data_IF_532992846874
#
_entry.id   IF_532992846874
#
_cell.length_a   1.000
_cell.length_b   1.000
_cell.length_c   1.000
_cell.angle_alpha   90.00
_cell.angle_beta   90.00
_cell.angle_gamma   90.00
#
_symmetry.space_group_name_H-M   'P 1'
#
loop_
_entity.id
_entity.type
_entity.pdbx_description
1 polymer ?
#
# COMPACT_ATOMS: atom_id res chain seq x y z
N UNK A 1 -22.76 37.06 -9.47
CA UNK A 1 -21.79 38.12 -8.85
C UNK A 1 -21.97 39.84 -9.20
N UNK A 2 -22.91 40.01 -9.74
CA UNK A 2 -23.24 41.38 -10.22
C UNK A 2 -24.47 42.09 -9.36
N UNK A 3 -24.18 43.30 -9.31
CA UNK A 3 -24.72 43.82 -8.69
C UNK A 3 -25.51 44.92 -8.97
N UNK A 4 -25.32 45.70 -10.39
CA UNK A 4 -25.65 46.48 -11.30
C UNK A 4 -25.35 46.36 -12.59
N UNK A 5 -26.18 46.37 -13.17
CA UNK A 5 -25.66 46.59 -15.30
C UNK A 5 -26.05 48.06 -15.70
N UNK A 6 -25.19 48.98 -16.38
CA UNK A 6 -25.55 49.65 -17.71
C UNK A 6 -25.41 49.55 -18.78
N UNK A 7 -26.37 49.52 -19.32
CA UNK A 7 -26.32 49.05 -20.82
C UNK A 7 -26.21 50.83 -21.82
N UNK A 8 -25.12 50.48 -22.66
CA UNK A 8 -24.64 51.78 -23.59
C UNK A 8 -24.27 53.09 -22.67
N UNK A 9 -22.86 52.84 -21.68
CA UNK A 9 -22.81 53.86 -20.59
C UNK A 9 -21.70 54.60 -21.77
N UNK A 10 -22.29 55.69 -21.82
CA UNK A 10 -21.42 56.46 -22.44
C UNK A 10 -20.67 57.18 -20.86
N UNK A 11 -19.44 57.59 -21.55
CA UNK A 11 -18.13 57.89 -20.80
C UNK A 11 -17.48 59.11 -21.48
N UNK A 12 -16.73 60.03 -20.96
CA UNK A 12 -15.75 61.16 -21.37
C UNK A 12 -14.89 61.00 -21.04
N UNK A 13 -13.73 60.83 -21.97
CA UNK A 13 -12.28 61.08 -21.92
C UNK A 13 -12.01 62.73 -20.94
N UNK A 14 -11.81 62.93 -20.18
CA UNK A 14 -11.25 64.24 -19.21
C UNK A 14 -10.29 64.57 -19.94
N UNK A 15 -9.01 64.02 -20.85
CA UNK A 15 -8.24 65.03 -21.64
C UNK A 15 -8.33 65.15 -22.97
N UNK A 16 -9.23 64.88 -23.53
CA UNK A 16 -9.87 64.78 -24.99
C UNK A 16 -11.05 65.37 -24.88
N UNK A 17 -12.14 64.98 -24.68
CA UNK A 17 -13.09 65.79 -24.30
C UNK A 17 -13.78 64.52 -25.20
N UNK A 18 -13.28 63.28 -25.92
CA UNK A 18 -13.76 62.62 -26.87
C UNK A 18 -14.50 61.39 -26.20
N UNK A 19 -15.94 61.47 -26.29
CA UNK A 19 -17.04 60.34 -25.57
C UNK A 19 -16.78 58.88 -26.40
N UNK A 20 -16.82 57.97 -25.50
CA UNK A 20 -17.18 56.30 -26.14
C UNK A 20 -17.95 55.89 -25.48
N UNK A 21 -18.36 54.75 -25.89
CA UNK A 21 -20.04 54.14 -25.46
C UNK A 21 -19.49 52.56 -25.25
N UNK A 22 -19.64 52.21 -24.16
CA UNK A 22 -19.22 50.72 -23.64
C UNK A 22 -21.08 49.95 -23.40
N UNK A 23 -21.07 48.68 -24.08
CA UNK A 23 -22.25 48.17 -24.69
C UNK A 23 -22.69 47.94 -23.50
N UNK A 24 -21.90 46.98 -22.59
CA UNK A 24 -22.65 46.87 -21.43
C UNK A 24 -21.49 46.99 -19.81
N UNK A 25 -21.83 47.99 -18.97
CA UNK A 25 -20.70 47.96 -17.64
C UNK A 25 -21.40 47.28 -16.10
N UNK A 26 -20.70 46.37 -16.28
CA UNK A 26 -21.18 45.65 -14.89
C UNK A 26 -20.42 46.43 -13.49
N UNK A 27 -21.35 46.92 -12.61
CA UNK A 27 -21.08 46.64 -11.25
C UNK A 27 -20.95 45.45 -10.36
N UNK A 28 -20.01 45.17 -10.10
CA UNK A 28 -19.55 43.72 -9.21
C UNK A 28 -19.98 43.80 -7.86
N UNK A 29 -20.48 43.06 -7.44
CA UNK A 29 -20.35 42.44 -5.91
C UNK A 29 -19.62 41.41 -5.53
N UNK A 30 -19.02 40.94 -6.10
CA UNK A 30 -17.69 39.91 -5.83
C UNK A 30 -17.02 38.93 -7.39
N UNK A 31 -15.88 38.19 -7.12
CA UNK A 31 -15.80 37.47 -7.95
C UNK A 31 -15.12 36.09 -7.86
N UNK A 32 -15.15 35.49 -8.41
CA UNK A 32 -14.61 33.74 -8.52
C UNK A 32 -13.05 34.09 -9.64
N UNK A 33 -11.82 33.73 -9.07
CA UNK A 33 -11.20 34.22 -7.77
C UNK A 33 -11.99 35.74 -6.94
N UNK A 34 -11.95 35.81 -5.74
CA UNK A 34 -12.38 36.68 -5.05
C UNK A 34 -11.17 38.00 -4.99
N UNK A 35 -9.94 37.79 -5.54
CA UNK A 35 -9.11 38.67 -5.91
C UNK A 35 -9.47 39.40 -7.02
N UNK A 36 -9.80 39.13 -8.07
CA UNK A 36 -10.37 39.65 -9.30
C UNK A 36 -11.18 40.60 -8.92
N UNK A 37 -11.83 40.90 -7.97
CA UNK A 37 -12.91 41.81 -7.93
C UNK A 37 -12.28 43.28 -7.55
N UNK A 38 -11.36 43.09 -6.73
CA UNK A 38 -10.40 43.90 -6.04
C UNK A 38 -8.94 44.69 -7.54
N UNK A 39 -8.82 43.27 -7.86
CA UNK A 39 -8.13 43.85 -9.38
C UNK A 39 -8.78 44.03 -10.77
N UNK A 40 -10.29 44.41 -10.73
CA UNK A 40 -10.80 45.11 -11.67
C UNK A 40 -11.64 45.91 -10.98
N UNK A 41 -11.16 46.76 -9.46
CA UNK A 41 -11.91 47.95 -8.73
C UNK A 41 -13.26 47.57 -9.43
N UNK A 42 -13.76 46.29 -8.75
CA UNK A 42 -15.29 46.34 -8.52
C UNK A 42 -15.88 46.45 -10.07
N UNK A 43 -15.53 46.68 -11.16
CA UNK A 43 -15.97 46.73 -12.65
C UNK A 43 -15.80 46.32 -13.46
N UNK A 44 -16.63 45.76 -14.48
CA UNK A 44 -16.18 44.72 -15.27
C UNK A 44 -17.10 45.49 -16.91
N UNK A 45 -16.28 46.12 -17.33
CA UNK A 45 -16.98 46.79 -19.05
C UNK A 45 -17.26 45.32 -19.88
N UNK A 46 -18.37 44.81 -20.39
CA UNK A 46 -18.10 43.84 -21.38
C UNK A 46 -18.68 44.11 -22.82
N UNK A 47 -17.69 43.84 -23.95
CA UNK A 47 -17.73 44.32 -25.15
C UNK A 47 -18.62 43.30 -26.25
N UNK A 48 -19.29 43.52 -27.03
CA UNK A 48 -20.00 42.62 -27.51
C UNK A 48 -19.36 42.64 -28.97
N UNK A 49 -18.43 41.44 -29.33
CA UNK A 49 -17.95 41.12 -30.59
C UNK A 49 -18.87 40.67 -31.77
N UNK A 50 -19.16 41.72 -32.57
CA UNK A 50 -20.35 41.59 -33.98
C UNK A 50 -19.44 41.39 -34.85
N UNK A 51 -18.74 42.71 -35.16
CA UNK A 51 -18.22 42.76 -36.67
C UNK A 51 -16.73 43.68 -36.81
N UNK A 52 -16.68 44.24 -35.55
CA UNK A 52 -15.27 45.09 -34.72
C UNK A 52 -14.60 44.49 -33.98
N UNK A 53 -13.60 44.57 -33.90
CA UNK A 53 -12.79 44.63 -32.42
C UNK A 53 -12.87 45.87 -31.65
N UNK A 54 -13.07 46.19 -30.50
CA UNK A 54 -13.49 46.96 -29.76
C UNK A 54 -11.44 47.80 -30.36
N UNK A 55 -12.10 49.15 -30.54
CA UNK A 55 -10.50 50.16 -30.69
C UNK A 55 -9.87 50.21 -29.75
N UNK A 56 -8.59 50.56 -29.96
CA UNK A 56 -7.21 50.80 -28.78
C UNK A 56 -7.32 52.00 -28.16
N UNK A 57 -8.37 53.06 -28.64
CA UNK A 57 -8.11 54.03 -27.89
C UNK A 57 -9.28 53.76 -26.55
N UNK A 58 -10.43 52.64 -26.74
CA UNK A 58 -11.45 52.77 -25.97
C UNK A 58 -10.55 51.80 -24.73
N UNK A 59 -9.71 50.89 -25.75
CA UNK A 59 -9.25 49.78 -24.81
C UNK A 59 -7.96 50.16 -23.53
N UNK A 60 -7.21 51.27 -23.76
CA UNK A 60 -6.45 51.85 -23.17
C UNK A 60 -6.76 53.26 -22.63
N UNK A 61 -8.51 54.17 -22.52
CA UNK A 61 -8.69 54.82 -21.42
C UNK A 61 -9.53 54.04 -20.74
N UNK A 62 -9.99 52.89 -21.25
CA UNK A 62 -10.79 51.49 -19.78
C UNK A 62 -10.03 51.03 -18.77
N UNK A 63 -8.41 50.70 -19.41
CA UNK A 63 -7.69 50.42 -19.11
C UNK A 63 -7.49 51.27 -17.57
N UNK A 64 -6.79 52.71 -17.86
CA UNK A 64 -6.62 53.28 -16.97
C UNK A 64 -7.56 53.76 -15.91
N UNK A 65 -8.58 54.00 -16.42
CA UNK A 65 -9.37 54.13 -15.34
C UNK A 65 -10.08 53.09 -14.66
N UNK A 66 -9.18 51.89 -14.68
CA UNK A 66 -9.10 50.50 -14.13
C UNK A 66 -10.41 49.93 -14.06
N UNK A 67 -10.94 50.19 -15.15
CA UNK A 67 -12.26 49.04 -15.94
C UNK A 67 -11.28 48.08 -16.53
N UNK A 68 -11.84 46.85 -16.12
CA UNK A 68 -11.48 45.54 -16.70
C UNK A 68 -12.30 45.38 -17.91
N UNK A 69 -11.60 44.72 -19.73
CA UNK A 69 -12.69 45.07 -20.30
C UNK A 69 -12.78 43.21 -20.87
N UNK A 70 -14.01 42.61 -20.79
CA UNK A 70 -14.37 41.19 -21.96
C UNK A 70 -14.96 41.39 -22.83
N UNK A 71 -14.16 40.83 -23.72
CA UNK A 71 -15.05 40.82 -25.19
C UNK A 71 -15.52 39.62 -25.50
N UNK A 72 -17.19 39.85 -25.79
CA UNK A 72 -17.88 38.60 -25.99
C UNK A 72 -18.08 38.36 -27.05
N UNK A 73 -18.55 36.88 -27.83
CA UNK A 73 -18.70 36.23 -29.08
C UNK A 73 -20.47 36.23 -28.86
N UNK A 74 -21.37 37.03 -29.53
CA UNK A 74 -22.52 37.15 -29.41
C UNK A 74 -22.81 35.61 -29.40
N UNK A 75 -23.67 35.27 -28.67
CA UNK A 75 -24.37 33.55 -28.37
C UNK A 75 -24.69 33.52 -29.43
N UNK A 76 -25.07 31.67 -30.16
CA UNK A 76 -26.02 31.71 -31.52
C UNK A 76 -27.38 31.48 -30.97
N UNK A 77 -27.31 31.79 -30.17
CA UNK A 77 -29.23 31.48 -29.68
C UNK A 77 -29.35 32.73 -30.06
N UNK A 78 -28.42 34.16 -29.68
CA UNK A 78 -28.49 35.89 -30.28
C UNK A 78 -28.79 36.02 -31.14
N UNK A 79 -27.59 35.33 -32.00
CA UNK A 79 -27.14 35.69 -33.50
C UNK A 79 -28.63 34.74 -34.41
N UNK A 80 -29.43 33.75 -34.06
CA UNK A 80 -30.37 33.50 -34.65
C UNK A 80 -31.28 34.72 -34.38
N UNK A 81 -31.68 34.57 -33.27
CA UNK A 81 -33.09 35.90 -32.95
C UNK A 81 -32.82 36.89 -34.04
N UNK A 82 -31.49 37.65 -34.33
CA UNK A 82 -31.37 38.76 -35.08
C UNK A 82 -31.45 38.77 -36.73
N UNK A 83 -31.35 36.97 -36.84
CA UNK A 83 -31.29 36.66 -38.14
C UNK A 83 -32.77 36.41 -38.53
N UNK A 84 -33.76 36.28 -37.89
CA UNK A 84 -34.92 35.78 -38.31
C UNK A 84 -36.15 36.38 -38.55
N UNK A 85 -36.24 37.74 -37.33
CA UNK A 85 -37.05 38.90 -37.39
C UNK A 85 -36.57 39.92 -37.04
N UNK A 86 -36.68 41.33 -37.73
CA UNK A 86 -36.50 42.60 -36.96
C UNK A 86 -35.15 43.13 -37.38
N UNK A 87 -34.65 45.15 -38.01
CA UNK A 87 -33.85 45.60 -37.80
C UNK A 87 -33.93 46.36 -35.86
N UNK A 88 -33.41 45.01 -35.34
CA UNK A 88 -32.76 45.49 -34.13
C UNK A 88 -31.51 46.75 -34.39
N UNK A 89 -32.35 48.03 -33.15
CA UNK A 89 -30.95 48.92 -33.06
C UNK A 89 -29.83 48.69 -32.20
N UNK A 90 -28.58 49.33 -32.06
CA UNK A 90 -27.79 48.11 -30.72
C UNK A 90 -28.29 47.95 -29.94
N UNK A 91 -29.01 48.76 -29.40
CA UNK A 91 -29.70 49.29 -28.09
C UNK A 91 -30.25 48.03 -27.36
N UNK A 92 -31.21 47.59 -28.34
CA UNK A 92 -32.31 46.77 -28.18
C UNK A 92 -31.33 45.09 -28.02
N UNK A 93 -30.64 45.09 -28.90
CA UNK A 93 -29.97 44.12 -28.97
C UNK A 93 -28.60 44.15 -27.60
N UNK A 94 -28.28 44.59 -27.50
CA UNK A 94 -27.07 44.94 -25.94
C UNK A 94 -28.38 45.07 -24.72
N UNK A 95 -29.57 45.16 -24.98
CA UNK A 95 -30.71 45.19 -23.74
C UNK A 95 -30.68 43.47 -23.85
N UNK A 96 -31.04 42.91 -24.65
CA UNK A 96 -31.54 41.20 -25.34
C UNK A 96 -29.86 40.82 -24.67
N UNK A 97 -28.78 41.14 -24.61
CA UNK A 97 -27.79 40.49 -24.86
C UNK A 97 -27.58 40.17 -22.93
N UNK A 98 -27.42 42.08 -22.55
CA UNK A 98 -27.92 42.02 -20.93
C UNK A 98 -28.97 41.09 -19.86
N UNK A 99 -30.21 41.02 -20.63
CA UNK A 99 -31.02 40.62 -20.24
C UNK A 99 -31.02 38.78 -20.37
N UNK A 100 -29.74 38.41 -21.08
CA UNK A 100 -29.23 37.06 -21.32
C UNK A 100 -28.13 36.97 -20.49
N UNK A 101 -27.43 38.09 -19.79
CA UNK A 101 -26.21 37.93 -18.74
C UNK A 101 -26.78 37.71 -17.25
N UNK A 102 -28.07 38.31 -17.20
CA UNK A 102 -28.79 38.53 -15.92
C UNK A 102 -29.50 37.24 -15.41
N UNK A 103 -29.51 36.15 -16.25
CA UNK A 103 -29.93 34.64 -16.05
C UNK A 103 -28.75 33.95 -15.20
N UNK A 104 -28.86 33.40 -14.18
CA UNK A 104 -27.69 32.92 -13.42
C UNK A 104 -27.49 31.78 -13.91
N UNK A 105 -27.81 31.15 -14.78
CA UNK A 105 -27.27 29.71 -15.93
C UNK A 105 -26.54 30.57 -17.25
N UNK A 106 -26.69 31.19 -17.45
CA UNK A 106 -25.81 31.91 -18.42
C UNK A 106 -24.69 31.73 -18.27
N UNK A 107 -23.82 31.11 -19.17
CA UNK A 107 -22.15 31.02 -19.50
C UNK A 107 -22.05 32.46 -20.74
N UNK A 108 -20.90 32.87 -20.52
CA UNK A 108 -20.62 33.71 -21.63
C UNK A 108 -18.70 33.27 -22.13
N UNK A 109 -18.84 33.30 -22.79
CA UNK A 109 -17.36 33.32 -23.43
C UNK A 109 -16.69 34.21 -24.22
N UNK A 110 -15.58 34.86 -23.58
CA UNK A 110 -14.43 35.90 -24.29
C UNK A 110 -13.76 35.94 -24.09
N UNK A 111 -12.79 37.17 -24.04
CA UNK A 111 -11.45 37.24 -23.90
C UNK A 111 -11.15 38.75 -22.99
N UNK A 112 -10.49 38.54 -22.37
CA UNK A 112 -9.59 39.69 -21.63
C UNK A 112 -8.90 40.54 -22.31
N UNK A 113 -9.34 41.74 -22.94
CA UNK A 113 -8.53 42.46 -24.15
C UNK A 113 -7.84 43.67 -23.71
N UNK A 114 -7.89 43.70 -22.18
CA UNK A 114 -6.87 44.87 -21.73
C UNK A 114 -6.49 44.67 -20.47
N UNK A 115 -5.33 45.35 -19.64
CA UNK A 115 -4.76 45.37 -18.42
C UNK A 115 -5.50 46.51 -17.70
N UNK A 116 -6.17 46.33 -16.70
CA UNK A 116 -6.80 47.84 -15.83
C UNK A 116 -5.62 47.73 -14.93
N UNK A 117 -5.66 48.87 -14.83
CA UNK A 117 -4.84 49.96 -13.66
C UNK A 117 -5.71 49.19 -12.49
N UNK A 118 -4.88 49.10 -11.36
CA UNK A 118 -5.44 48.39 -9.56
C UNK A 118 -5.77 49.84 -9.21
N UNK A 119 -6.46 50.78 -8.93
CA UNK A 119 -6.61 51.73 -7.72
C UNK A 119 -6.24 51.84 -6.64
N UNK A 120 -5.67 52.47 -6.04
CA UNK A 120 -4.89 52.42 -4.55
C UNK A 120 -5.65 52.45 -3.68
N UNK A 121 -6.89 52.48 -3.77
CA UNK A 121 -7.98 52.05 -2.37
C UNK A 121 -8.08 50.39 -2.78
N UNK A 122 -7.73 49.65 -3.75
CA UNK A 122 -7.74 48.12 -4.03
C UNK A 122 -6.78 47.39 -3.97
N UNK A 123 -5.68 48.01 -4.43
CA UNK A 123 -4.24 47.72 -4.20
C UNK A 123 -4.02 46.66 -3.24
N UNK A 124 -3.78 47.26 -2.01
CA UNK A 124 -4.15 46.19 -0.51
C UNK A 124 -4.60 45.18 -0.59
N UNK A 125 -6.20 45.30 -0.68
CA UNK A 125 -7.17 44.80 -0.63
C UNK A 125 -6.68 43.36 -1.68
N UNK A 126 -6.52 43.69 -2.82
CA UNK A 126 -6.29 42.79 -4.36
C UNK A 126 -4.83 41.62 -4.12
N UNK A 127 -3.90 42.37 -3.16
CA UNK A 127 -2.59 41.63 -2.81
C UNK A 127 -3.17 40.95 -1.95
N UNK A 128 -3.80 40.83 -0.96
CA UNK A 128 -4.00 40.60 0.30
C UNK A 128 -4.86 39.34 0.06
N UNK A 129 -5.90 39.55 -0.76
CA UNK A 129 -6.76 38.58 -1.17
C UNK A 129 -6.17 37.16 -2.07
N UNK A 130 -5.33 38.01 -2.79
CA UNK A 130 -4.48 36.97 -4.33
C UNK A 130 -3.51 36.10 -3.00
N UNK A 131 -3.03 36.61 -1.82
CA UNK A 131 -2.09 35.31 -1.13
C UNK A 131 -3.10 35.19 -0.30
N UNK A 132 -4.28 35.01 -0.18
CA UNK A 132 -4.88 33.77 0.56
C UNK A 132 -5.38 33.00 -0.12
N UNK A 133 -5.64 32.93 -1.51
CA UNK A 133 -6.06 32.23 -2.88
C UNK A 133 -4.84 31.15 -3.32
N UNK A 134 -3.50 31.82 -2.95
CA UNK A 134 -2.55 30.77 -3.11
C UNK A 134 -2.11 30.10 -1.99
N UNK A 135 -2.45 30.75 -0.76
CA UNK A 135 -2.20 30.26 0.56
C UNK A 135 -3.83 28.95 0.37
N UNK A 136 -4.78 29.02 0.32
CA UNK A 136 -5.71 27.92 0.37
C UNK A 136 -5.31 27.33 -0.88
N UNK A 137 -4.72 27.12 -2.21
CA UNK A 137 -4.44 26.26 -3.14
C UNK A 137 -3.57 25.48 -2.54
N UNK A 138 -2.08 26.17 -1.87
CA UNK A 138 -0.89 25.47 -1.83
C UNK A 138 -1.47 24.43 -0.22
N UNK A 139 -2.36 24.99 0.76
CA UNK A 139 -3.13 23.59 1.85
C UNK A 139 -3.87 22.71 0.94
N UNK A 140 -4.86 23.11 0.49
CA UNK A 140 -5.27 22.13 -0.81
C UNK A 140 -4.42 20.77 -1.41
N UNK A 141 -3.53 21.40 -1.96
CA UNK A 141 -2.53 20.32 -2.60
C UNK A 141 -1.92 19.65 -1.69
N UNK A 142 -1.11 20.11 -0.39
CA UNK A 142 -0.80 19.89 1.06
C UNK A 142 -1.33 18.72 1.36
N UNK A 143 -2.94 19.02 1.56
CA UNK A 143 -3.82 18.04 2.28
C UNK A 143 -3.93 16.74 1.32
N UNK A 144 -4.09 17.25 -0.25
CA UNK A 144 -4.20 15.76 -0.83
C UNK A 144 -2.96 15.16 -1.57
N UNK A 145 -1.62 15.68 -0.95
CA UNK A 145 -0.82 14.73 -0.59
C UNK A 145 -0.55 13.72 0.52
N UNK A 146 -0.90 14.74 1.70
CA UNK A 146 -0.68 13.59 3.36
C UNK A 146 -2.24 12.80 3.05
N UNK A 147 -3.25 12.90 2.46
CA UNK A 147 -4.03 12.11 2.01
C UNK A 147 -3.74 10.63 1.68
N UNK A 148 -3.11 11.17 0.57
CA UNK A 148 -2.12 9.91 -0.29
C UNK A 148 -0.98 9.21 0.58
N UNK A 149 -0.39 9.75 1.29
CA UNK A 149 0.69 9.07 2.11
C UNK A 149 -0.10 8.18 3.31
N UNK A 150 -1.16 8.65 3.41
CA UNK A 150 -1.84 8.00 4.78
C UNK A 150 -2.63 6.99 4.19
N UNK A 151 -3.28 7.04 3.02
CA UNK A 151 -3.61 5.70 2.11
C UNK A 151 -2.52 4.27 2.32
N UNK A 152 -1.16 5.45 1.44
CA UNK A 152 0.04 3.99 1.08
C UNK A 152 0.41 3.42 2.52
N UNK A 153 0.78 4.47 3.67
CA UNK A 153 0.85 3.66 4.82
C UNK A 153 -0.06 2.64 5.61
N UNK A 154 -1.70 3.27 5.31
CA UNK A 154 -2.56 2.00 5.67
C UNK A 154 -2.31 0.80 5.12
N UNK A 155 -1.75 1.03 3.46
CA UNK A 155 -2.27 -0.36 3.14
C UNK A 155 -0.61 -0.74 3.61
N UNK A 156 0.74 -0.30 3.91
CA UNK A 156 1.50 -0.96 4.55
C UNK A 156 1.68 -1.77 5.85
N UNK A 157 0.67 -0.94 6.55
CA UNK A 157 0.76 -1.78 7.95
C UNK A 157 -0.67 -2.92 7.83
N UNK A 158 -1.33 -3.44 6.84
CA UNK A 158 -2.46 -4.09 7.02
C UNK A 158 -1.03 -5.12 6.16
N UNK A 159 -0.63 -5.24 5.08
CA UNK A 159 0.73 -5.91 4.83
C UNK A 159 1.78 -6.62 6.09
N UNK A 160 1.98 -5.69 6.85
CA UNK A 160 2.63 -6.51 8.25
C UNK A 160 1.92 -6.74 9.00
N UNK A 161 1.18 -6.57 9.19
CA UNK A 161 -0.13 -7.40 10.07
C UNK A 161 -0.15 -9.05 9.44
N UNK A 162 -0.65 -8.93 8.59
CA UNK A 162 -0.61 -9.93 7.39
C UNK A 162 0.45 -10.67 7.83
N UNK A 163 2.04 -10.64 7.50
CA UNK A 163 3.26 -11.15 7.16
C UNK A 163 3.33 -11.18 8.86
N UNK A 164 2.66 -10.77 10.16
CA UNK A 164 3.46 -11.04 11.54
C UNK A 164 2.16 -11.81 11.62
N UNK A 165 0.97 -12.27 11.40
CA UNK A 165 0.27 -13.84 11.62
C UNK A 165 0.80 -15.01 11.14
N UNK A 166 1.14 -14.90 9.50
CA UNK A 166 2.08 -15.84 9.07
C UNK A 166 3.07 -16.46 9.67
N UNK A 167 4.18 -15.54 9.67
CA UNK A 167 5.35 -15.62 11.25
C UNK A 167 5.02 -16.44 12.51
N UNK A 168 3.96 -15.91 13.03
CA UNK A 168 3.26 -16.61 14.01
C UNK A 168 2.84 -17.91 14.04
N UNK A 169 2.18 -18.52 13.26
CA UNK A 169 1.56 -19.41 12.29
C UNK A 169 3.05 -20.66 12.11
N UNK A 170 3.86 -19.79 11.65
CA UNK A 170 4.81 -20.45 11.09
C UNK A 170 6.11 -20.87 12.36
N UNK A 171 5.89 -20.14 13.28
CA UNK A 171 6.38 -20.26 14.83
C UNK A 171 6.03 -21.04 15.35
N UNK A 172 4.84 -21.53 16.06
CA UNK A 172 3.98 -22.23 16.55
C UNK A 172 4.31 -23.92 15.57
N UNK A 173 4.38 -23.98 14.44
CA UNK A 173 4.41 -24.96 13.64
C UNK A 173 5.74 -25.23 13.68
N UNK A 174 6.65 -24.48 13.91
CA UNK A 174 8.34 -25.41 14.42
C UNK A 174 8.39 -25.48 15.62
N UNK A 175 7.86 -25.12 16.48
CA UNK A 175 7.89 -24.94 17.72
C UNK A 175 7.39 -26.61 18.46
N UNK A 176 6.12 -27.23 17.40
CA UNK A 176 5.50 -28.47 17.57
C UNK A 176 6.32 -29.18 17.01
N UNK A 177 6.70 -28.99 16.02
CA UNK A 177 7.81 -30.38 15.62
C UNK A 177 9.36 -30.03 16.04
N UNK A 178 10.10 -29.86 16.99
CA UNK A 178 10.80 -29.13 17.66
C UNK A 178 10.50 -30.00 18.52
N UNK A 179 9.60 -29.89 19.71
CA UNK A 179 9.14 -30.88 20.54
C UNK A 179 8.65 -32.35 20.67
N UNK A 180 8.50 -32.52 18.48
CA UNK A 180 7.89 -34.08 18.24
C UNK A 180 9.39 -34.40 18.32
N UNK A 181 10.41 -33.84 17.59
CA UNK A 181 11.73 -34.46 17.55
C UNK A 181 12.69 -34.85 18.87
N UNK A 182 12.40 -33.65 19.80
CA UNK A 182 12.90 -34.47 21.36
C UNK A 182 12.25 -35.00 21.52
N UNK A 183 10.68 -35.75 21.80
CA UNK A 183 9.99 -36.79 21.73
C UNK A 183 10.59 -37.92 21.20
N UNK A 184 10.96 -37.97 20.55
CA UNK A 184 11.19 -39.30 19.68
C UNK A 184 12.97 -39.54 19.90
N UNK A 185 13.83 -38.47 19.40
CA UNK A 185 15.89 -38.58 20.63
C UNK A 185 15.43 -39.33 21.75
N UNK A 186 14.72 -38.84 22.82
CA UNK A 186 14.25 -39.03 23.55
C UNK A 186 14.16 -41.14 24.18
N UNK A 187 13.09 -41.08 22.63
CA UNK A 187 12.64 -42.59 22.13
C UNK A 187 14.00 -43.49 22.59
N UNK A 188 14.24 -42.92 21.22
CA UNK A 188 15.30 -43.95 20.57
C UNK A 188 17.31 -43.88 21.73
N UNK A 189 16.95 -42.57 22.77
CA UNK A 189 17.68 -42.98 23.61
C UNK A 189 17.77 -43.89 24.45
N UNK A 190 16.20 -44.58 24.58
CA UNK A 190 15.79 -45.15 25.70
C UNK A 190 16.44 -46.90 24.95
N UNK A 191 15.95 -46.32 24.18
CA UNK A 191 15.96 -48.16 23.47
C UNK A 191 17.15 -48.63 22.76
N UNK A 192 18.02 -47.41 22.82
CA UNK A 192 19.49 -47.64 22.25
C UNK A 192 20.08 -48.01 23.67
N UNK A 193 19.80 -47.88 25.09
CA UNK A 193 20.46 -47.81 25.71
C UNK A 193 19.73 -49.41 26.52
N UNK A 194 18.41 -50.16 26.06
CA UNK A 194 17.99 -51.47 26.31
C UNK A 194 18.68 -51.79 25.67
N UNK A 195 18.91 -51.64 24.19
CA UNK A 195 19.75 -52.94 23.17
C UNK A 195 20.97 -52.90 23.89
N UNK A 196 21.79 -51.84 24.38
CA UNK A 196 22.99 -52.17 24.90
C UNK A 196 22.71 -52.90 26.52
N UNK A 197 22.37 -53.15 26.81
CA UNK A 197 22.45 -53.83 28.56
C UNK A 197 21.98 -55.21 27.93
N UNK A 198 20.76 -55.33 27.04
CA UNK A 198 20.63 -57.08 26.09
C UNK A 198 22.02 -57.58 25.77
N UNK A 199 22.52 -57.26 24.75
CA UNK A 199 24.16 -57.23 24.41
C UNK A 199 25.03 -57.07 25.23
N UNK A 200 24.97 -56.55 26.53
CA UNK A 200 26.08 -56.87 27.83
C UNK A 200 25.32 -58.48 28.43
N UNK A 201 24.27 -58.24 28.46
CA UNK A 201 24.01 -59.66 29.11
C UNK A 201 23.95 -61.24 28.24
N UNK A 202 23.77 -60.64 26.88
CA UNK A 202 24.23 -62.02 25.75
C UNK A 202 25.56 -62.18 25.92
N UNK A 203 26.34 -61.16 25.99
CA UNK A 203 27.56 -61.45 26.34
C UNK A 203 28.19 -62.11 27.25
N UNK A 204 27.91 -61.77 28.68
CA UNK A 204 28.30 -62.32 29.82
C UNK A 204 27.64 -63.45 30.03
N UNK A 205 26.80 -64.09 29.63
CA UNK A 205 26.01 -65.22 29.26
C UNK A 205 26.84 -66.17 28.63
N UNK A 206 27.12 -65.80 27.32
CA UNK A 206 27.87 -66.58 26.39
C UNK A 206 29.30 -66.42 27.02
N UNK A 207 30.01 -65.62 27.59
CA UNK A 207 31.15 -65.90 28.67
C UNK A 207 30.80 -67.14 29.34
N UNK A 208 30.13 -67.18 30.53
CA UNK A 208 29.90 -67.61 31.47
C UNK A 208 29.82 -69.49 30.72
N UNK A 209 29.20 -69.73 29.75
CA UNK A 209 28.70 -70.81 29.20
C UNK A 209 30.51 -71.16 28.87
N UNK A 210 30.92 -70.61 27.98
CA UNK A 210 32.23 -70.80 27.58
C UNK A 210 33.51 -71.00 28.69
N UNK A 211 32.77 -70.40 29.59
CA UNK A 211 33.93 -70.75 31.13
C UNK A 211 33.45 -72.34 31.25
N UNK A 212 31.81 -72.62 31.68
CA UNK A 212 31.81 -73.83 31.68
C UNK A 212 32.25 -74.84 30.96
N UNK A 213 32.30 -74.56 29.78
CA UNK A 213 32.51 -75.29 28.76
C UNK A 213 34.13 -75.91 28.65
N UNK A 214 34.95 -74.92 29.35
CA UNK A 214 36.63 -74.56 29.35
C UNK A 214 36.52 -75.83 30.89
N UNK A 215 36.10 -75.37 31.57
CA UNK A 215 36.24 -76.28 33.25
C UNK A 215 35.56 -77.37 33.33
N UNK A 216 34.02 -77.94 32.30
CA UNK A 216 34.55 -79.44 31.98
C UNK A 216 35.52 -80.14 31.06
N UNK A 217 35.96 -79.77 30.24
CA UNK A 217 36.75 -80.05 29.43
C UNK A 217 38.79 -80.09 30.53
N UNK A 218 38.84 -79.15 31.50
CA UNK A 218 39.59 -79.33 31.92
C UNK A 218 39.47 -80.73 33.03
N UNK A 219 38.19 -80.47 33.52
CA UNK A 219 38.15 -82.07 34.47
C UNK A 219 37.99 -83.33 33.74
N UNK A 220 37.44 -83.18 31.86
CA UNK A 220 37.73 -84.06 31.81
C UNK A 220 39.26 -84.52 31.03
N UNK A 221 39.99 -83.41 31.07
CA UNK A 221 41.55 -83.42 30.66
C UNK A 221 42.30 -84.58 31.90
N UNK A 222 41.65 -83.84 33.18
CA UNK A 222 42.32 -84.42 34.68
C UNK A 222 41.99 -85.67 34.17
N UNK A 223 40.49 -85.67 34.38
CA UNK A 223 40.54 -87.79 34.29
C UNK A 223 41.41 -88.54 33.51
N UNK A 224 41.73 -87.88 32.39
CA UNK A 224 42.30 -88.73 31.51
C UNK A 224 44.04 -88.52 32.08
N UNK A 225 44.32 -87.59 32.62
CA UNK A 225 45.74 -87.04 32.94
C UNK A 225 45.78 -88.32 34.32
N UNK A 226 44.72 -88.91 34.77
CA UNK A 226 45.14 -89.67 36.53
C UNK A 226 44.44 -91.26 35.75
N UNK A 227 44.55 -91.69 34.43
CA UNK A 227 45.21 -92.79 34.00
C UNK A 227 46.30 -93.34 34.11
N UNK A 228 46.08 -94.12 34.12
CA UNK A 228 47.39 -95.23 34.26
C UNK A 228 48.05 -95.18 32.84
N UNK A 229 49.79 -95.32 32.51
CA UNK A 229 50.03 -96.00 31.74
C UNK A 229 49.33 -96.49 30.61
N UNK A 230 48.81 -98.03 30.87
CA UNK A 230 48.36 -98.79 30.67
C UNK A 230 46.73 -98.45 29.66
N UNK A 231 45.97 -97.16 30.72
CA UNK A 231 44.84 -97.56 30.24
C UNK A 231 44.83 -95.99 29.11
N UNK A 232 45.71 -95.46 29.61
CA UNK A 232 46.02 -93.96 28.09
C UNK A 232 46.84 -94.87 26.78
N UNK A 233 46.80 -95.80 27.04
CA UNK A 233 47.38 -96.73 25.18
C UNK A 233 46.12 -97.44 25.06
N UNK A 234 45.46 -97.59 26.21
CA UNK A 234 43.95 -98.25 25.68
C UNK A 234 43.01 -97.10 25.14
N UNK A 235 43.23 -96.04 25.45
CA UNK A 235 42.19 -95.10 25.34
C UNK A 235 42.97 -94.55 23.53
N UNK A 236 44.18 -94.48 23.56
CA UNK A 236 44.33 -94.10 22.28
C UNK A 236 44.66 -95.47 20.98
N UNK A 237 44.90 -96.56 21.58
CA UNK A 237 44.95 -97.32 20.33
C UNK A 237 43.44 -98.68 20.62
N UNK A 238 42.38 -98.14 21.14
CA UNK A 238 41.31 -99.25 21.55
C UNK A 238 39.82 -98.87 21.87
N UNK A 239 39.30 -97.38 21.31
CA UNK A 239 38.27 -97.45 21.88
C UNK A 239 37.20 -97.91 22.70
N UNK A 240 37.33 -98.42 23.63
CA UNK A 240 36.36 -98.37 24.26
C UNK A 240 36.49 -98.22 25.78
N UNK A 241 36.79 -96.84 26.17
CA UNK A 241 36.39 -95.77 27.43
C UNK A 241 35.45 -95.08 27.00
N UNK A 242 33.98 -95.26 25.78
CA UNK A 242 32.88 -94.30 25.95
C UNK A 242 31.75 -94.49 26.67
N UNK A 243 31.92 -96.20 26.67
CA UNK A 243 30.49 -96.45 27.67
C UNK A 243 30.44 -96.08 28.87
N UNK A 244 31.81 -95.78 29.95
CA UNK A 244 31.51 -95.71 31.26
C UNK A 244 31.42 -93.98 31.00
N UNK A 245 31.65 -93.30 30.52
CA UNK A 245 31.60 -92.17 30.62
C UNK A 245 29.96 -91.10 30.07
N UNK A 246 29.24 -92.29 29.53
CA UNK A 246 27.75 -91.76 29.30
C UNK A 246 27.11 -92.33 30.06
N UNK A 247 27.10 -93.61 30.52
CA UNK A 247 26.61 -94.17 32.01
C UNK A 247 26.28 -93.47 32.94
N UNK A 248 27.49 -92.46 33.59
CA UNK A 248 27.01 -91.89 34.57
C UNK A 248 26.33 -90.66 34.77
N UNK A 249 25.92 -89.92 33.25
CA UNK A 249 25.08 -88.63 32.88
C UNK A 249 23.56 -88.73 33.00
N UNK A 250 23.24 -90.44 32.83
CA UNK A 250 21.67 -90.52 33.11
C UNK A 250 21.19 -90.76 34.42
N UNK A 251 22.11 -90.89 35.33
CA UNK A 251 21.46 -91.12 37.01
C UNK A 251 21.76 -90.12 37.58
N UNK A 252 22.14 -88.89 37.36
CA UNK A 252 21.47 -87.73 37.80
C UNK A 252 20.72 -87.04 37.44
N UNK A 253 20.17 -87.08 36.24
CA UNK A 253 18.78 -86.56 35.94
C UNK A 253 17.26 -86.83 37.06
N UNK A 254 17.57 -88.25 37.28
CA UNK A 254 16.23 -88.89 38.03
C UNK A 254 15.89 -88.62 39.69
N UNK A 255 17.20 -87.45 39.59
CA UNK A 255 16.80 -87.51 41.67
C UNK A 255 16.38 -85.65 41.60
N UNK A 256 15.55 -85.07 40.70
CA UNK A 256 14.84 -83.83 41.05
C UNK A 256 13.38 -84.04 40.61
N UNK A 257 13.04 -84.67 40.60
CA UNK A 257 11.27 -84.41 40.92
C UNK A 257 10.85 -84.84 41.95
N UNK A 258 10.70 -83.65 42.78
CA UNK A 258 9.43 -83.19 43.81
C UNK A 258 10.13 -81.68 44.16
#
# INVERSE_FOLDING_TARGET
YVKEWHVEYKLEDNRTGRYFRIDALAQLNGTYPFSLYYGWNSCLAVEVKVTHEVDDFKRNQLGRIGAKIFEVNVPKKIKNLITENYYYSDQELVTCIVGELEKESTILYGEFINRATILEEYEERYIKMANFEREIEQLKENKNQIRSELTELATQLTLYQEKKEELSVTYFGLQEKMKACESELNRLQIELEQARKIDREEYKTKADNLVKENDTMNQKLQKIKNFSVFDRLRFLFGGEIIDQLEESDQSESDRKIF
#
